data_IF_058549753315
#
_entry.id   IF_058549753315
#
_cell.length_a   1.000
_cell.length_b   1.000
_cell.length_c   1.000
_cell.angle_alpha   90.00
_cell.angle_beta   90.00
_cell.angle_gamma   90.00
#
_symmetry.space_group_name_H-M   'P 1'
#
loop_
_entity.id
_entity.type
_entity.pdbx_description
1 polymer ?
#
# COMPACT_ATOMS: atom_id res chain seq x y z
N UNK A 1 -6.67 23.46 15.05
CA UNK A 1 -6.59 23.48 13.47
C UNK A 1 -7.03 22.08 12.92
N UNK A 2 -8.07 22.00 11.86
CA UNK A 2 -8.91 20.77 11.60
C UNK A 2 -7.50 19.83 10.71
N UNK A 3 -7.80 18.68 11.16
CA UNK A 3 -6.99 17.88 10.55
C UNK A 3 -7.17 17.42 8.64
N UNK A 4 -8.28 18.63 7.80
CA UNK A 4 -8.02 18.76 6.82
C UNK A 4 -7.35 19.70 6.32
N UNK A 5 -6.48 20.18 7.18
CA UNK A 5 -5.55 21.77 7.08
C UNK A 5 -4.10 21.37 6.39
N UNK A 6 -3.69 19.92 6.30
CA UNK A 6 -2.32 19.23 6.49
C UNK A 6 -2.39 18.32 5.42
N UNK A 7 -4.17 18.03 4.81
CA UNK A 7 -3.83 16.95 3.87
C UNK A 7 -3.79 17.43 2.15
N UNK A 8 -2.28 16.71 1.25
CA UNK A 8 -2.89 17.74 0.15
C UNK A 8 -3.22 16.31 -1.00
N UNK A 9 -4.39 16.55 -1.50
CA UNK A 9 -5.12 16.06 -2.58
C UNK A 9 -3.66 15.77 -3.56
N UNK A 10 -3.37 14.54 -4.29
CA UNK A 10 -2.51 14.03 -5.18
C UNK A 10 -3.40 13.57 -6.29
N UNK A 11 -4.35 13.06 -6.04
CA UNK A 11 -5.22 12.16 -7.14
C UNK A 11 -6.75 12.07 -6.94
N UNK A 12 -7.58 12.48 -7.89
CA UNK A 12 -8.85 12.54 -7.90
C UNK A 12 -9.59 12.04 -9.05
N UNK A 13 -10.76 11.13 -9.26
CA UNK A 13 -11.34 10.95 -10.35
C UNK A 13 -12.74 10.00 -10.31
N UNK A 14 -13.94 10.35 -10.96
CA UNK A 14 -14.93 10.16 -11.02
C UNK A 14 -15.46 9.24 -12.28
N UNK A 15 -14.30 8.43 -12.84
CA UNK A 15 -14.10 8.00 -14.36
C UNK A 15 -14.41 6.54 -13.91
N UNK A 16 -14.52 6.19 -12.68
CA UNK A 16 -14.47 4.66 -12.39
C UNK A 16 -15.54 3.74 -11.65
N UNK A 17 -15.37 2.51 -12.07
CA UNK A 17 -16.39 1.41 -11.59
C UNK A 17 -15.86 0.69 -10.74
N UNK A 18 -16.81 0.75 -9.49
CA UNK A 18 -16.01 0.05 -8.38
C UNK A 18 -17.43 -1.45 -8.75
N UNK A 19 -16.67 -2.50 -7.85
CA UNK A 19 -17.28 -3.67 -7.39
C UNK A 19 -16.20 -4.90 -6.23
N UNK A 20 -17.35 -4.98 -5.55
CA UNK A 20 -16.69 -6.35 -4.92
C UNK A 20 -16.36 -7.33 -5.24
N UNK A 21 -15.46 -7.89 -4.63
CA UNK A 21 -15.70 -9.32 -5.08
C UNK A 21 -15.22 -10.28 -3.84
N UNK A 22 -14.76 -9.83 -2.89
CA UNK A 22 -15.03 -10.56 -1.52
C UNK A 22 -15.01 -9.85 -0.37
N UNK A 23 -15.73 -10.22 0.57
CA UNK A 23 -15.89 -9.40 1.75
C UNK A 23 -16.18 -10.71 2.88
N UNK A 24 -16.11 -10.35 3.66
CA UNK A 24 -16.41 -11.71 5.32
C UNK A 24 -16.09 -12.45 4.95
N UNK A 25 -15.66 -13.46 4.21
CA UNK A 25 -15.13 -14.44 4.07
C UNK A 25 -16.21 -15.13 2.98
N UNK A 26 -16.99 -14.09 2.22
CA UNK A 26 -17.91 -14.45 0.97
C UNK A 26 -17.53 -14.14 -0.35
N UNK A 27 -17.73 -14.82 -1.48
CA UNK A 27 -17.44 -14.15 -2.75
C UNK A 27 -18.89 -13.26 -3.11
N UNK A 28 -18.59 -11.91 -3.50
CA UNK A 28 -19.32 -11.17 -4.18
C UNK A 28 -19.40 -11.56 -5.70
N UNK A 29 -21.07 -11.46 -5.96
CA UNK A 29 -21.23 -11.73 -8.12
C UNK A 29 -21.03 -10.30 -8.52
N UNK A 30 -20.82 -10.07 -9.49
CA UNK A 30 -20.38 -9.06 -10.07
C UNK A 30 -21.50 -8.05 -10.43
N UNK A 31 -22.63 -8.25 -11.14
CA UNK A 31 -23.33 -7.58 -11.29
C UNK A 31 -23.96 -6.92 -9.47
N UNK A 32 -24.09 -7.24 -8.53
CA UNK A 32 -24.85 -7.35 -7.11
C UNK A 32 -23.79 -5.55 -6.45
N UNK A 33 -23.03 -5.56 -7.10
CA UNK A 33 -21.87 -4.73 -6.49
C UNK A 33 -21.50 -3.22 -7.17
N UNK A 34 -21.86 -3.91 -8.59
CA UNK A 34 -21.22 -2.60 -9.63
C UNK A 34 -21.51 -0.98 -9.15
N UNK A 35 -20.90 -0.20 -9.25
CA UNK A 35 -21.14 0.81 -8.73
C UNK A 35 -19.99 1.69 -9.57
N UNK A 36 -20.73 3.26 -10.07
CA UNK A 36 -19.61 4.75 -9.91
C UNK A 36 -19.22 4.94 -9.09
N UNK A 37 -17.93 5.27 -8.92
CA UNK A 37 -17.58 5.69 -7.47
C UNK A 37 -16.88 6.90 -8.02
N UNK A 38 -16.40 7.46 -7.25
CA UNK A 38 -15.42 8.71 -7.02
C UNK A 38 -13.93 7.82 -6.14
N UNK A 39 -12.39 8.26 -6.66
CA UNK A 39 -11.58 7.91 -5.96
C UNK A 39 -10.59 9.08 -5.50
N UNK A 40 -10.36 9.08 -4.57
CA UNK A 40 -9.34 9.67 -4.08
C UNK A 40 -8.46 9.46 -3.39
N UNK A 41 -7.00 10.30 -3.69
CA UNK A 41 -5.43 9.46 -3.13
C UNK A 41 -4.94 10.60 -2.54
N UNK A 42 -5.27 10.85 -0.99
CA UNK A 42 -5.11 12.32 -0.34
C UNK A 42 -3.32 11.70 0.37
N UNK A 43 -2.20 12.63 0.50
CA UNK A 43 -1.11 12.82 1.39
C UNK A 43 -1.32 13.47 2.49
N UNK A 44 -1.51 12.62 3.85
CA UNK A 44 -1.56 12.45 4.84
C UNK A 44 -0.33 12.92 5.92
N UNK A 45 0.24 12.63 5.18
CA UNK A 45 2.20 12.74 5.62
C UNK A 45 2.88 12.59 5.30
N UNK A 46 4.35 12.57 5.82
CA UNK A 46 5.61 12.08 4.78
C UNK A 46 5.48 10.66 4.18
N UNK A 47 5.42 10.36 2.85
CA UNK A 47 5.07 9.11 2.25
C UNK A 47 3.93 8.23 2.86
N UNK A 48 2.89 8.59 3.53
CA UNK A 48 2.04 8.77 3.80
C UNK A 48 0.53 8.45 3.27
N UNK A 49 -0.30 8.19 2.42
CA UNK A 49 -1.60 8.10 1.75
C UNK A 49 -2.83 7.49 1.96
N UNK A 50 -3.77 8.29 1.86
CA UNK A 50 -5.25 7.59 2.40
C UNK A 50 -5.79 7.59 0.77
N UNK A 51 -5.61 6.40 0.42
CA UNK A 51 -6.88 5.66 -0.59
C UNK A 51 -8.22 6.08 0.19
N UNK A 52 -9.39 6.94 -0.70
CA UNK A 52 -10.34 6.93 -0.46
C UNK A 52 -11.63 6.77 -1.81
N UNK A 53 -12.54 5.59 -1.81
CA UNK A 53 -13.67 5.13 -2.23
C UNK A 53 -14.69 5.60 -2.17
N UNK A 54 -15.56 6.47 -2.14
CA UNK A 54 -16.79 7.31 -2.35
C UNK A 54 -17.98 6.49 -3.55
N UNK A 55 -19.04 6.16 -3.54
CA UNK A 55 -20.17 6.31 -4.19
C UNK A 55 -20.83 7.67 -4.35
N UNK A 56 -21.05 7.49 -5.71
CA UNK A 56 -22.16 8.57 -6.70
C UNK A 56 -23.30 8.30 -6.42
N UNK A 57 -23.95 8.64 -5.56
CA UNK A 57 -25.36 8.31 -5.06
C UNK A 57 -26.27 9.89 -4.64
N UNK A 58 -26.25 10.21 -4.54
CA UNK A 58 -26.62 11.71 -4.64
C UNK A 58 -25.79 12.33 -3.17
N UNK A 59 -26.07 13.82 -2.91
CA UNK A 59 -25.76 13.96 -1.54
C UNK A 59 -26.33 13.40 -0.28
N UNK A 60 -25.97 12.59 0.85
CA UNK A 60 -24.34 12.81 0.90
C UNK A 60 -23.53 11.61 0.18
N UNK A 61 -22.08 11.92 -0.32
CA UNK A 61 -21.47 10.99 -0.88
C UNK A 61 -21.28 9.89 0.39
N UNK A 62 -21.37 8.41 -0.04
CA UNK A 62 -21.55 7.19 0.93
C UNK A 62 -19.76 6.85 0.72
N UNK A 63 -18.81 7.06 1.77
CA UNK A 63 -17.64 6.32 1.82
C UNK A 63 -17.85 4.47 1.59
N UNK A 64 -17.59 4.25 0.73
CA UNK A 64 -17.17 2.87 0.59
C UNK A 64 -16.13 2.00 1.65
N UNK A 65 -14.82 2.70 1.09
CA UNK A 65 -13.87 2.37 1.37
C UNK A 65 -13.01 3.16 2.15
N UNK A 66 -11.82 3.17 3.41
CA UNK A 66 -10.42 3.72 3.02
C UNK A 66 -9.52 2.58 3.51
N UNK A 67 -8.26 3.18 2.58
CA UNK A 67 -7.53 2.19 2.67
C UNK A 67 -5.51 3.02 2.97
N UNK A 68 -5.35 2.89 4.03
CA UNK A 68 -3.62 3.10 4.22
C UNK A 68 -2.48 3.05 3.21
N UNK A 69 -2.04 3.53 2.67
CA UNK A 69 -0.66 3.10 1.49
C UNK A 69 0.71 3.89 1.72
N UNK A 70 1.88 2.87 2.88
CA UNK A 70 1.62 2.24 2.72
C UNK A 70 1.12 1.04 3.76
N UNK A 71 0.55 0.45 3.66
CA UNK A 71 0.01 -0.47 4.59
C UNK A 71 0.82 -2.17 3.96
N UNK A 72 1.08 -2.60 4.76
CA UNK A 72 2.49 -4.18 4.21
C UNK A 72 1.21 -5.29 3.95
N UNK A 73 0.28 -5.29 4.32
CA UNK A 73 -1.11 -5.95 4.26
C UNK A 73 -1.67 -6.08 3.41
N UNK A 74 -2.00 -4.81 2.71
CA UNK A 74 -2.56 -4.36 1.90
C UNK A 74 -1.80 -4.41 0.13
N UNK A 75 -2.68 -5.25 -0.65
CA UNK A 75 -1.90 -5.64 -1.92
C UNK A 75 -2.67 -5.29 -3.03
N UNK A 76 -1.98 -4.82 -4.00
CA UNK A 76 -2.95 -3.75 -5.29
C UNK A 76 -2.13 -4.41 -6.38
N UNK A 77 -2.84 -5.25 -7.28
CA UNK A 77 -2.93 -5.94 -8.20
C UNK A 77 -2.95 -5.31 -9.97
N UNK A 78 -2.01 -4.98 -10.74
CA UNK A 78 -2.50 -4.15 -11.43
C UNK A 78 -2.80 -4.93 -13.01
N UNK A 79 -4.18 -4.80 -13.33
CA UNK A 79 -4.00 -5.44 -14.94
C UNK A 79 -4.43 -4.54 -16.31
N UNK A 80 -3.81 -4.71 -16.81
CA UNK A 80 -3.91 -3.81 -18.49
C UNK A 80 -4.91 -4.70 -19.50
N UNK A 81 -5.60 -4.33 -20.40
CA UNK A 81 -6.33 -5.27 -21.02
C UNK A 81 -5.82 -5.40 -22.28
N UNK A 82 -5.76 -6.43 -22.89
CA UNK A 82 -5.07 -7.04 -24.15
C UNK A 82 -6.19 -6.57 -25.06
N UNK A 83 -5.00 -5.89 -26.24
CA UNK A 83 -5.49 -5.35 -27.18
C UNK A 83 -6.69 -5.76 -28.32
N UNK A 84 -6.97 -6.94 -27.99
CA UNK A 84 -7.79 -8.21 -28.84
C UNK A 84 -9.25 -8.13 -27.59
N UNK A 85 -9.36 -8.32 -26.52
CA UNK A 85 -10.59 -8.25 -26.12
C UNK A 85 -10.64 -6.82 -25.57
N UNK A 86 -11.65 -6.40 -25.50
CA UNK A 86 -11.83 -4.78 -24.37
C UNK A 86 -11.83 -5.22 -23.04
N UNK A 87 -11.12 -5.15 -22.59
CA UNK A 87 -10.95 -4.89 -21.22
C UNK A 87 -10.33 -4.37 -20.55
N UNK A 88 -11.43 -3.99 -19.18
CA UNK A 88 -11.08 -2.99 -18.55
C UNK A 88 -10.10 -2.30 -18.09
N UNK A 89 -9.30 -1.39 -17.83
CA UNK A 89 -8.02 -1.64 -17.32
C UNK A 89 -8.42 -1.61 -15.55
N UNK A 90 -7.59 -2.38 -14.71
CA UNK A 90 -8.39 -2.62 -13.22
C UNK A 90 -7.13 -2.49 -12.36
N UNK A 91 -7.77 -1.88 -11.05
CA UNK A 91 -6.76 -2.07 -9.88
C UNK A 91 -7.33 -3.00 -8.68
N UNK A 92 -7.13 -4.38 -8.73
CA UNK A 92 -7.62 -4.59 -7.41
C UNK A 92 -6.88 -4.65 -6.07
N UNK A 93 -7.74 -4.45 -5.18
CA UNK A 93 -6.98 -3.83 -3.81
C UNK A 93 -7.54 -4.83 -2.95
N UNK A 94 -6.66 -5.68 -2.18
CA UNK A 94 -7.12 -6.47 -1.15
C UNK A 94 -6.44 -6.74 -0.11
N UNK A 95 -7.45 -6.51 1.28
CA UNK A 95 -6.65 -6.84 2.15
C UNK A 95 -6.54 -8.93 2.60
N UNK A 96 -5.86 -9.56 2.38
CA UNK A 96 -5.64 -10.99 2.18
C UNK A 96 -6.74 -11.98 3.05
N UNK A 97 -7.49 -12.44 2.43
CA UNK A 97 -8.62 -13.45 3.28
C UNK A 97 -9.70 -12.49 4.19
N UNK A 98 -9.47 -11.15 4.18
CA UNK A 98 -10.24 -10.33 4.71
C UNK A 98 -11.68 -9.47 3.61
N UNK A 99 -11.23 -9.29 2.74
CA UNK A 99 -11.97 -8.79 1.79
C UNK A 99 -11.27 -7.85 0.22
N UNK A 100 -11.71 -7.99 -0.87
CA UNK A 100 -11.19 -7.54 -2.03
C UNK A 100 -12.30 -6.70 -2.91
N UNK A 101 -11.66 -5.81 -3.56
CA UNK A 101 -12.84 -4.56 -4.23
C UNK A 101 -11.84 -4.33 -5.48
N UNK A 102 -12.52 -4.36 -6.37
CA UNK A 102 -11.78 -4.05 -8.36
C UNK A 102 -12.46 -2.45 -8.38
N UNK A 103 -11.25 -1.73 -8.87
CA UNK A 103 -11.68 -0.28 -9.49
C UNK A 103 -11.19 -0.51 -10.98
N UNK A 104 -12.50 -0.18 -11.75
CA UNK A 104 -12.05 -0.23 -12.99
C UNK A 104 -12.51 1.30 -13.73
N UNK A 105 -11.09 1.38 -14.31
CA UNK A 105 -10.62 3.03 -14.76
C UNK A 105 -11.18 2.67 -16.57
N UNK A 106 -11.86 3.99 -16.51
CA UNK A 106 -12.80 3.46 -18.00
C UNK A 106 -11.29 5.15 -19.05
N UNK A 107 -10.31 5.86 -17.89
CA UNK A 107 -9.69 7.04 -18.66
C UNK A 107 -8.29 6.14 -17.86
N UNK A 108 -7.27 6.13 -19.27
CA UNK A 108 -5.96 5.15 -19.44
C UNK A 108 -4.96 6.60 -18.29
N UNK A 109 -5.38 7.86 -18.75
CA UNK A 109 -4.27 8.82 -18.06
C UNK A 109 -4.41 8.46 -16.32
N UNK A 110 -5.66 8.21 -16.17
CA UNK A 110 -5.88 8.05 -14.74
C UNK A 110 -5.71 6.82 -13.96
N UNK A 111 -5.53 5.73 -14.49
CA UNK A 111 -5.37 4.21 -14.41
C UNK A 111 -3.80 4.86 -14.33
N UNK A 112 -3.07 5.44 -15.37
CA UNK A 112 -1.19 4.95 -15.00
C UNK A 112 -0.74 6.25 -14.37
N UNK A 113 -1.97 7.28 -13.48
CA UNK A 113 -1.61 8.39 -12.68
C UNK A 113 -1.47 7.76 -11.42
N UNK A 114 -3.15 7.07 -10.94
CA UNK A 114 -2.98 5.72 -9.67
C UNK A 114 -1.96 5.21 -9.46
N UNK A 115 -1.86 4.11 -10.47
CA UNK A 115 -0.55 3.33 -10.65
C UNK A 115 0.62 3.73 -10.32
N UNK A 116 1.26 5.33 -11.18
CA UNK A 116 2.57 5.74 -10.43
C UNK A 116 2.31 5.86 -8.96
N UNK A 117 1.36 6.95 -8.59
CA UNK A 117 1.24 7.06 -6.78
C UNK A 117 1.70 6.09 -6.03
N UNK A 118 0.80 4.63 -6.52
CA UNK A 118 0.77 3.79 -5.82
C UNK A 118 2.53 2.99 -5.30
N UNK A 119 2.89 2.62 -6.73
CA UNK A 119 4.12 2.44 -6.95
C UNK A 119 5.76 3.19 -6.38
N UNK A 120 5.37 4.45 -6.37
CA UNK A 120 6.21 5.62 -5.64
C UNK A 120 6.21 5.36 -4.05
N UNK A 121 4.94 5.31 -3.79
CA UNK A 121 4.89 5.03 -1.94
C UNK A 121 5.30 3.55 -1.65
N UNK A 122 5.58 2.54 -2.32
CA UNK A 122 5.70 1.10 -2.18
C UNK A 122 7.09 0.78 -2.51
N UNK A 123 7.51 1.19 -3.16
CA UNK A 123 8.89 1.73 -3.62
C UNK A 123 9.98 2.36 -2.44
N UNK A 124 8.99 3.57 -2.43
CA UNK A 124 9.71 4.20 -1.18
C UNK A 124 9.67 3.80 0.40
N UNK A 125 8.90 2.97 0.42
CA UNK A 125 8.72 1.99 2.14
C UNK A 125 9.51 0.52 1.50
N UNK A 126 9.81 0.16 0.41
CA UNK A 126 10.92 -0.81 0.30
C UNK A 126 12.26 -0.73 0.41
N UNK A 127 12.48 0.62 0.06
CA UNK A 127 13.60 1.15 -0.03
C UNK A 127 14.34 1.13 1.49
N UNK A 128 13.31 1.94 1.95
CA UNK A 128 13.31 2.16 3.74
C UNK A 128 13.81 0.99 4.11
N UNK A 129 12.80 -0.27 4.30
CA UNK A 129 12.76 -1.01 4.69
C UNK A 129 14.18 -2.21 4.62
N UNK A 130 14.91 -2.21 3.34
CA UNK A 130 15.94 -2.62 2.80
C UNK A 130 17.55 -1.90 3.39
N UNK A 131 16.96 -0.76 3.70
CA UNK A 131 18.31 -0.12 4.48
C UNK A 131 17.80 -0.12 6.17
N UNK A 132 16.37 -0.50 6.65
CA UNK A 132 16.74 -0.63 7.60
C UNK A 132 17.55 -2.61 8.19
N UNK A 133 16.96 -3.16 7.39
CA UNK A 133 17.63 -4.55 7.84
C UNK A 133 19.32 -4.88 7.18
N UNK A 134 19.75 -3.97 6.32
CA UNK A 134 21.38 -3.80 6.14
C UNK A 134 21.79 -2.98 7.39
N UNK A 135 21.26 -2.14 8.05
CA UNK A 135 22.42 -1.58 9.60
C UNK A 135 21.70 -2.71 10.61
N UNK A 136 20.51 -3.15 10.73
CA UNK A 136 20.11 -4.35 11.61
C UNK A 136 21.49 -5.71 11.67
N UNK A 137 21.39 -6.22 10.36
CA UNK A 137 22.78 -7.16 9.92
C UNK A 137 23.71 -6.60 10.30
N UNK A 138 24.34 -5.28 9.61
CA UNK A 138 25.39 -4.57 9.94
C UNK A 138 25.74 -4.39 12.07
N UNK A 139 24.58 -4.27 12.86
CA UNK A 139 24.91 -3.91 14.12
C UNK A 139 24.92 -5.13 14.96
N UNK A 140 24.37 -6.54 14.19
CA UNK A 140 24.41 -7.76 14.59
C UNK A 140 25.86 -8.23 14.63
N UNK A 141 26.48 -8.05 13.32
CA UNK A 141 28.09 -8.19 13.16
C UNK A 141 28.50 -7.42 13.87
N UNK A 142 28.45 -6.37 14.24
CA UNK A 142 29.34 -5.25 15.61
C UNK A 142 29.26 -6.19 16.88
N UNK A 143 27.94 -6.32 17.22
CA UNK A 143 27.58 -7.24 18.38
C UNK A 143 28.38 -8.44 18.75
N UNK A 144 28.06 -8.95 17.88
CA UNK A 144 28.90 -10.22 17.67
C UNK A 144 30.39 -10.63 18.08
N UNK A 145 31.20 -9.72 17.39
CA UNK A 145 32.15 -9.51 17.27
C UNK A 145 32.90 -8.71 18.10
N UNK A 146 32.22 -7.96 19.13
CA UNK A 146 32.46 -7.78 20.26
C UNK A 146 32.50 -8.15 21.48
N UNK A 147 31.60 -9.49 21.33
CA UNK A 147 31.59 -10.93 21.80
C UNK A 147 33.31 -11.56 22.50
N UNK A 148 33.79 -11.88 20.95
CA UNK A 148 34.72 -12.59 21.59
C UNK A 148 36.17 -12.02 21.55
N UNK A 149 36.05 -10.92 22.39
CA UNK A 149 37.20 -10.53 23.11
C UNK A 149 36.73 -10.26 24.74
N UNK A 150 36.34 -11.10 25.29
CA UNK A 150 36.33 -11.07 27.10
C UNK A 150 37.00 -12.68 27.50
N UNK A 151 37.83 -13.15 26.82
CA UNK A 151 38.30 -14.56 27.38
C UNK A 151 40.11 -14.89 26.95
N UNK A 152 40.97 -14.30 28.63
CA UNK A 152 42.20 -14.65 28.46
C UNK A 152 43.38 -14.08 28.60
N UNK A 153 43.40 -12.39 29.22
CA UNK A 153 44.30 -12.62 29.45
C UNK A 153 44.78 -12.15 30.43
N UNK A 154 44.78 -12.96 31.42
CA UNK A 154 45.40 -12.60 33.39
C UNK A 154 46.27 -13.93 33.51
N UNK A 155 47.74 -13.48 33.71
CA UNK A 155 48.48 -13.81 34.79
C UNK A 155 49.56 -14.85 34.27
N UNK A 156 50.56 -14.65 33.63
CA UNK A 156 51.65 -15.57 34.39
C UNK A 156 52.79 -14.43 35.41
N UNK A 157 53.27 -14.93 36.59
CA UNK A 157 54.38 -15.95 36.04
C UNK A 157 54.27 -16.49 37.55
N UNK A 158 54.65 -18.22 37.49
CA UNK A 158 55.42 -18.79 38.59
C UNK A 158 56.91 -19.33 38.73
N UNK A 159 57.68 -18.75 39.37
CA UNK A 159 59.10 -18.99 39.51
C UNK A 159 59.22 -19.61 40.87
N UNK A 160 59.88 -20.86 40.59
CA UNK A 160 60.40 -22.04 41.28
C UNK A 160 61.41 -22.67 40.78
#
# INVERSE_FOLDING_TARGET
>A
MALFDEAAIAFTTSLVTYQDEYKAGHVVLPSATRRTVHVTIAQCADNVYGLMVHELVGPPQVLLWRVWVPDPRIVFDFAEADHQLQSERTVSVAFPEAWRFTLKFNAEREFWKFAQIIADVKGTDAGRRYKADELLREAAVVAISGVVVEEEQGVAPDMA
#
